data_IF_460660542331
#
_entry.id   IF_460660542331
#
_cell.length_a   1.000
_cell.length_b   1.000
_cell.length_c   1.000
_cell.angle_alpha   90.00
_cell.angle_beta   90.00
_cell.angle_gamma   90.00
#
_symmetry.space_group_name_H-M   'P 1'
#
loop_
_entity.id
_entity.type
_entity.pdbx_description
1 polymer ?
#
# COMPACT_ATOMS: atom_id res chain seq x y z
N UNK A 1 -9.11 -8.19 59.57
CA UNK A 1 -9.46 -6.97 60.50
C UNK A 1 -9.33 -5.60 60.16
N UNK A 2 -10.59 -5.01 59.99
CA UNK A 2 -11.00 -3.66 59.59
C UNK A 2 -9.96 -2.34 60.26
N UNK A 3 -9.29 -1.02 59.45
CA UNK A 3 -9.58 -0.36 60.06
C UNK A 3 -9.74 0.66 58.74
N UNK A 4 -10.65 2.05 59.14
CA UNK A 4 -11.40 2.98 58.12
C UNK A 4 -11.23 4.05 59.07
N UNK A 5 -10.78 5.20 57.79
CA UNK A 5 -10.69 6.84 58.48
C UNK A 5 -10.38 8.03 57.28
N UNK A 6 -11.39 8.15 56.61
CA UNK A 6 -12.17 8.87 56.60
C UNK A 6 -11.64 10.81 57.02
N UNK A 7 -11.73 11.06 55.63
CA UNK A 7 -11.92 12.62 55.56
C UNK A 7 -11.70 13.96 56.62
N UNK A 8 -10.46 15.24 55.58
CA UNK A 8 -11.08 16.39 56.59
C UNK A 8 -11.01 17.60 55.40
N UNK A 9 -11.85 18.28 55.08
CA UNK A 9 -12.11 18.82 53.51
C UNK A 9 -11.29 20.66 54.53
N UNK A 10 -10.68 20.68 53.73
CA UNK A 10 -10.66 23.11 53.77
C UNK A 10 -10.73 23.56 52.65
N UNK A 11 -11.79 24.30 52.32
CA UNK A 11 -12.39 25.52 51.44
C UNK A 11 -11.40 26.12 51.48
N UNK A 12 -11.12 27.42 50.62
CA UNK A 12 -9.96 28.40 50.26
C UNK A 12 -10.85 28.95 49.24
N UNK A 13 -11.53 29.89 49.43
CA UNK A 13 -11.73 31.40 48.40
C UNK A 13 -11.46 31.72 46.97
N UNK A 14 -12.40 32.04 46.22
CA UNK A 14 -12.39 32.80 45.19
C UNK A 14 -11.54 34.26 45.46
N UNK A 15 -10.98 34.78 44.64
CA UNK A 15 -10.93 36.19 43.77
C UNK A 15 -10.61 36.18 42.70
N UNK A 16 -11.44 37.12 42.83
CA UNK A 16 -11.55 37.73 41.02
C UNK A 16 -10.98 39.04 40.52
N UNK A 17 -10.10 39.72 39.23
CA UNK A 17 -9.85 40.42 38.74
C UNK A 17 -9.36 40.46 37.98
N UNK A 18 -10.80 41.21 36.94
CA UNK A 18 -9.94 41.47 35.19
C UNK A 18 -9.62 42.70 35.13
N UNK A 19 -8.40 42.88 33.83
CA UNK A 19 -7.98 44.10 33.28
C UNK A 19 -7.64 43.80 31.64
N UNK A 20 -7.97 44.48 30.65
CA UNK A 20 -7.70 44.38 29.23
C UNK A 20 -6.03 44.71 29.24
N UNK A 21 -5.33 44.50 28.36
CA UNK A 21 -4.32 44.95 27.50
C UNK A 21 -4.50 44.23 26.13
N UNK A 22 -5.03 45.05 24.93
CA UNK A 22 -4.39 45.53 23.88
C UNK A 22 -3.75 44.86 23.18
N UNK A 23 -3.71 44.17 21.73
CA UNK A 23 -3.12 44.18 20.58
C UNK A 23 -2.20 43.53 19.90
N UNK A 24 -2.81 42.30 19.24
CA UNK A 24 -1.86 41.13 18.46
C UNK A 24 -1.72 42.16 16.82
N UNK A 25 -0.90 41.83 16.30
CA UNK A 25 -0.76 42.42 14.83
C UNK A 25 -1.94 41.70 13.58
N UNK A 26 -1.98 42.26 12.89
CA UNK A 26 -2.15 41.17 11.55
C UNK A 26 -0.75 40.74 10.90
N UNK A 27 -0.83 39.74 10.14
CA UNK A 27 -0.34 39.10 8.81
C UNK A 27 1.09 37.84 9.48
N UNK A 28 1.05 37.02 8.95
CA UNK A 28 1.63 36.44 7.92
C UNK A 28 1.01 34.43 7.58
N UNK A 29 0.28 34.65 6.74
CA UNK A 29 -0.05 32.99 5.80
C UNK A 29 1.28 32.70 5.87
N UNK A 30 1.54 32.00 6.51
CA UNK A 30 2.96 30.97 6.25
C UNK A 30 2.84 30.00 5.28
N UNK A 31 2.64 30.31 3.80
CA UNK A 31 2.49 29.36 2.68
C UNK A 31 3.49 28.43 3.00
N UNK A 32 3.87 27.46 3.64
CA UNK A 32 5.16 26.24 3.43
C UNK A 32 4.11 25.93 1.59
N UNK A 33 5.35 26.25 1.15
CA UNK A 33 5.55 25.33 -0.49
C UNK A 33 6.33 24.21 0.25
N UNK A 34 5.75 23.12 0.49
CA UNK A 34 6.18 22.03 0.33
C UNK A 34 6.75 21.86 -1.17
N UNK A 35 7.50 21.96 -1.56
CA UNK A 35 8.16 20.96 -3.03
C UNK A 35 7.86 19.80 -2.68
N UNK A 36 6.77 19.26 -3.59
CA UNK A 36 6.78 18.01 -3.37
C UNK A 36 8.04 17.22 -3.90
N UNK A 37 8.85 16.76 -2.66
CA UNK A 37 9.38 15.42 -2.53
C UNK A 37 9.27 14.60 -3.99
N UNK A 38 10.19 14.59 -4.92
CA UNK A 38 9.86 13.07 -5.70
C UNK A 38 10.35 12.35 -5.49
N UNK A 39 9.24 11.68 -4.99
CA UNK A 39 9.51 9.94 -4.60
C UNK A 39 10.51 9.30 -5.53
N UNK A 40 11.44 8.61 -4.38
CA UNK A 40 12.56 7.84 -5.28
C UNK A 40 11.86 6.43 -5.92
N UNK A 41 12.10 6.96 -7.38
CA UNK A 41 11.71 5.95 -8.25
C UNK A 41 12.19 4.45 -8.27
N UNK A 42 11.41 3.86 -7.34
CA UNK A 42 11.35 2.08 -7.47
C UNK A 42 12.34 1.65 -8.23
N UNK A 43 13.36 0.98 -7.99
CA UNK A 43 14.50 0.29 -8.29
C UNK A 43 14.40 -0.94 -8.55
N UNK A 44 14.41 -1.74 -9.61
CA UNK A 44 14.64 -3.17 -9.31
C UNK A 44 15.89 -3.59 -10.58
N UNK A 45 16.80 -4.35 -10.51
CA UNK A 45 17.49 -4.94 -11.24
C UNK A 45 16.77 -5.84 -12.76
N UNK A 46 15.70 -6.33 -12.15
CA UNK A 46 14.78 -6.87 -13.47
C UNK A 46 13.40 -6.47 -13.01
N UNK A 47 13.18 -5.98 -14.07
CA UNK A 47 11.64 -5.42 -13.90
C UNK A 47 10.89 -6.10 -15.56
N UNK A 48 9.88 -6.65 -15.03
CA UNK A 48 8.77 -7.44 -15.66
C UNK A 48 7.65 -7.17 -16.39
N UNK A 49 6.94 -6.17 -17.40
CA UNK A 49 6.33 -5.71 -18.23
C UNK A 49 5.03 -6.95 -18.12
N UNK A 50 4.32 -6.82 -17.43
CA UNK A 50 2.74 -7.86 -18.10
C UNK A 50 2.88 -8.92 -16.96
N UNK A 51 1.82 -9.62 -16.07
CA UNK A 51 1.91 -10.84 -15.33
C UNK A 51 1.16 -11.71 -16.23
N UNK A 52 1.25 -11.93 -17.46
CA UNK A 52 0.68 -13.30 -18.11
C UNK A 52 1.77 -14.14 -18.19
N UNK A 53 1.35 -15.31 -19.26
CA UNK A 53 2.10 -16.49 -19.20
C UNK A 53 3.28 -16.61 -19.42
N UNK A 54 4.02 -15.69 -19.85
CA UNK A 54 5.39 -14.97 -20.61
C UNK A 54 6.20 -14.46 -19.17
N UNK A 55 5.13 -13.38 -18.38
CA UNK A 55 5.61 -12.41 -17.62
C UNK A 55 6.38 -13.47 -16.22
N UNK A 56 5.04 -14.27 -16.01
CA UNK A 56 5.74 -15.10 -14.38
C UNK A 56 6.29 -15.93 -14.52
N UNK A 57 6.64 -16.30 -16.08
CA UNK A 57 8.18 -17.31 -16.51
C UNK A 57 9.13 -17.01 -16.47
N UNK A 58 9.22 -15.67 -16.35
CA UNK A 58 10.38 -14.57 -16.50
C UNK A 58 10.58 -14.30 -15.32
N UNK A 59 10.18 -13.69 -14.67
CA UNK A 59 9.73 -13.69 -12.67
C UNK A 59 10.33 -14.34 -12.61
N UNK A 60 9.81 -15.78 -13.09
CA UNK A 60 10.31 -17.03 -11.71
C UNK A 60 11.91 -17.34 -12.12
N UNK A 61 11.93 -17.65 -13.80
CA UNK A 61 13.38 -17.90 -13.46
C UNK A 61 14.18 -16.11 -13.72
N UNK A 62 14.00 -15.16 -13.56
CA UNK A 62 14.99 -13.95 -13.07
C UNK A 62 15.35 -13.93 -11.35
N UNK A 63 14.36 -14.36 -10.58
CA UNK A 63 14.45 -14.74 -9.14
C UNK A 63 15.39 -15.78 -8.91
N UNK A 64 15.49 -16.79 -9.90
CA UNK A 64 16.88 -17.81 -9.90
C UNK A 64 18.26 -17.34 -9.88
N UNK A 65 18.27 -16.21 -10.88
CA UNK A 65 19.37 -15.92 -11.55
C UNK A 65 19.76 -14.33 -10.59
N UNK A 66 18.68 -13.40 -9.96
CA UNK A 66 18.93 -12.32 -9.15
C UNK A 66 18.52 -12.13 -8.11
N UNK A 67 17.86 -13.13 -7.40
CA UNK A 67 17.55 -13.14 -6.47
C UNK A 67 15.64 -12.45 -6.47
N UNK A 68 14.80 -12.13 -5.52
CA UNK A 68 13.59 -12.38 -5.50
C UNK A 68 13.18 -10.72 -5.49
N UNK A 69 14.15 -10.19 -4.34
CA UNK A 69 14.02 -9.51 -4.25
C UNK A 69 14.37 -7.99 -5.21
N UNK A 70 15.09 -8.78 -5.81
CA UNK A 70 15.48 -7.61 -7.50
C UNK A 70 15.06 -8.10 -8.48
N UNK A 71 13.82 -8.45 -8.44
CA UNK A 71 12.51 -8.57 -9.55
C UNK A 71 11.15 -7.89 -9.01
N UNK A 72 10.69 -7.32 -9.76
CA UNK A 72 9.16 -6.51 -9.48
C UNK A 72 8.45 -7.09 -11.05
N UNK A 73 7.08 -7.19 -10.83
CA UNK A 73 6.62 -7.52 -12.17
C UNK A 73 5.30 -6.36 -11.72
N UNK A 74 5.05 -5.73 -13.25
CA UNK A 74 3.69 -4.39 -13.64
C UNK A 74 2.35 -5.27 -14.38
N UNK A 75 1.96 -5.50 -13.21
CA UNK A 75 0.42 -6.20 -13.40
C UNK A 75 -0.85 -5.80 -13.17
N UNK A 76 -1.75 -4.78 -13.81
CA UNK A 76 -2.94 -4.38 -13.12
C UNK A 76 -4.08 -5.55 -13.02
N UNK A 77 -4.18 -6.75 -13.77
CA UNK A 77 -5.09 -7.46 -13.14
C UNK A 77 -5.04 -8.62 -12.19
N UNK A 78 -6.21 -8.46 -10.90
CA UNK A 78 -5.96 -9.12 -10.23
C UNK A 78 -5.88 -10.88 -10.67
N UNK A 79 -7.05 -11.29 -11.97
CA UNK A 79 -7.01 -12.49 -12.47
C UNK A 79 -5.52 -12.76 -12.76
N UNK A 80 -5.49 -14.42 -12.91
CA UNK A 80 -4.37 -14.72 -13.88
C UNK A 80 -4.85 -15.79 -14.96
N UNK A 81 -5.00 -15.94 -15.90
CA UNK A 81 -5.79 -16.71 -17.06
C UNK A 81 -4.91 -18.04 -17.70
N UNK A 82 -5.33 -18.96 -17.51
CA UNK A 82 -4.98 -20.17 -18.25
C UNK A 82 -5.68 -20.14 -19.51
N UNK A 83 -5.52 -19.23 -20.57
CA UNK A 83 -6.44 -18.60 -21.57
C UNK A 83 -6.34 -20.06 -22.41
N UNK A 84 -5.20 -20.85 -23.06
CA UNK A 84 -5.68 -22.05 -23.65
C UNK A 84 -7.21 -23.02 -23.44
N UNK A 85 -7.53 -23.17 -22.01
CA UNK A 85 -8.48 -23.88 -21.44
C UNK A 85 -10.50 -23.59 -21.98
N UNK A 86 -9.75 -22.30 -22.71
CA UNK A 86 -11.07 -21.51 -22.86
C UNK A 86 -11.70 -22.17 -24.42
N UNK A 87 -10.99 -22.95 -25.31
CA UNK A 87 -11.46 -23.68 -26.05
C UNK A 87 -12.36 -24.66 -25.54
N UNK A 88 -12.06 -25.44 -24.53
CA UNK A 88 -12.76 -26.56 -24.04
C UNK A 88 -14.32 -25.80 -23.19
N UNK A 89 -14.03 -24.90 -22.30
CA UNK A 89 -14.89 -23.92 -22.50
C UNK A 89 -16.20 -23.51 -23.19
N UNK A 90 -15.99 -23.09 -24.03
CA UNK A 90 -16.61 -23.05 -25.19
C UNK A 90 -17.19 -23.98 -25.90
N UNK A 91 -16.53 -25.43 -25.90
CA UNK A 91 -16.90 -26.57 -25.75
C UNK A 91 -18.47 -27.36 -25.17
N UNK A 92 -17.92 -26.51 -23.75
CA UNK A 92 -18.94 -27.03 -22.96
C UNK A 92 -18.20 -28.34 -21.90
N UNK A 93 -16.65 -28.43 -21.60
CA UNK A 93 -16.70 -29.60 -21.39
C UNK A 93 -15.62 -29.07 -20.37
N UNK A 94 -15.17 -27.93 -19.92
CA UNK A 94 -14.46 -27.12 -18.92
C UNK A 94 -14.98 -25.78 -18.35
N UNK A 95 -15.54 -26.01 -17.21
CA UNK A 95 -15.91 -24.41 -16.28
C UNK A 95 -14.81 -23.27 -16.70
N UNK A 96 -15.47 -22.34 -17.03
CA UNK A 96 -14.47 -20.90 -17.14
C UNK A 96 -13.64 -20.55 -15.80
N UNK A 97 -14.32 -20.68 -14.14
CA UNK A 97 -13.26 -20.71 -13.38
C UNK A 97 -12.23 -21.16 -12.99
N UNK A 98 -12.42 -22.59 -13.54
CA UNK A 98 -10.98 -23.44 -13.38
C UNK A 98 -9.64 -23.15 -14.22
N UNK A 99 -10.28 -21.73 -15.43
CA UNK A 99 -8.81 -21.47 -15.87
C UNK A 99 -8.16 -19.99 -15.34
N UNK A 100 -8.82 -19.76 -13.90
CA UNK A 100 -8.32 -18.83 -13.76
C UNK A 100 -7.84 -18.46 -12.21
N UNK A 101 -6.67 -18.10 -11.98
CA UNK A 101 -6.51 -18.09 -10.39
C UNK A 101 -6.29 -16.73 -10.30
N UNK A 102 -5.49 -16.56 -8.64
CA UNK A 102 -5.71 -14.92 -8.58
C UNK A 102 -4.02 -14.56 -8.89
N UNK A 103 -3.76 -13.47 -9.16
CA UNK A 103 -2.50 -13.34 -9.84
C UNK A 103 -1.46 -13.41 -8.70
N UNK A 104 -1.77 -12.62 -7.63
CA UNK A 104 -1.02 -12.97 -6.14
C UNK A 104 -0.27 -13.98 -5.88
N UNK A 105 -1.40 -14.99 -6.09
CA UNK A 105 -1.05 -16.92 -6.36
C UNK A 105 -0.28 -17.37 -7.15
N UNK A 106 0.12 -16.85 -8.13
CA UNK A 106 0.95 -17.20 -8.92
C UNK A 106 2.08 -16.34 -9.21
N UNK A 107 2.43 -15.00 -8.55
CA UNK A 107 3.53 -14.63 -8.73
C UNK A 107 4.80 -15.09 -7.99
N UNK A 108 5.75 -15.16 -8.07
CA UNK A 108 6.29 -16.33 -7.49
C UNK A 108 7.48 -15.45 -6.53
N UNK A 109 7.23 -16.37 -4.90
CA UNK A 109 7.55 -15.92 -3.51
C UNK A 109 8.77 -14.87 -3.71
N UNK A 110 8.21 -13.65 -3.12
CA UNK A 110 9.30 -12.39 -2.74
C UNK A 110 9.71 -11.81 -3.89
N UNK A 111 9.11 -11.90 -5.18
CA UNK A 111 8.89 -11.42 -6.09
C UNK A 111 8.15 -9.66 -6.09
N UNK A 112 7.95 -8.56 -6.17
CA UNK A 112 7.32 -7.92 -5.69
C UNK A 112 6.31 -7.60 -7.19
N UNK A 113 4.75 -7.25 -6.42
CA UNK A 113 3.74 -7.19 -7.79
C UNK A 113 3.35 -5.86 -7.13
N UNK A 114 3.53 -5.21 -8.50
CA UNK A 114 3.14 -3.73 -8.44
C UNK A 114 1.46 -4.01 -9.14
N UNK A 115 0.69 -3.53 -8.73
CA UNK A 115 -0.30 -4.10 -9.33
C UNK A 115 -1.29 -2.77 -10.10
N UNK A 116 -0.63 -2.26 -11.68
CA UNK A 116 -0.55 -1.15 -12.17
C UNK A 116 -0.86 -1.21 -13.70
N UNK A 117 -1.39 -0.59 -14.12
CA UNK A 117 -0.69 -0.49 -15.92
C UNK A 117 0.34 0.17 -16.44
N UNK A 118 1.14 -0.34 -17.54
CA UNK A 118 2.18 0.58 -17.72
C UNK A 118 1.54 1.65 -19.22
N UNK A 119 1.92 3.04 -18.56
CA UNK A 119 1.55 3.81 -19.44
C UNK A 119 2.70 4.25 -20.75
N UNK A 120 4.20 4.14 -20.43
CA UNK A 120 5.28 4.77 -21.00
C UNK A 120 6.27 4.12 -20.79
N UNK A 121 7.56 3.70 -21.49
CA UNK A 121 8.35 3.24 -21.50
C UNK A 121 9.85 4.39 -21.91
#
# INVERSE_FOLDING_TARGET
>A
MTTVGLMSSYTCARSLVPLLRLGIPKTCSSQLHTTAASASKDYYKVLVLGGGSGGITMSARMKRKVGADNVAVVEPQEKHYYQPLWTLVGAGVKQLATSGRSTASVIPSGVKWIQSKVEKL
#
